data_IF_652599698776
#
_entry.id   IF_652599698776
#
_cell.length_a   1.000
_cell.length_b   1.000
_cell.length_c   1.000
_cell.angle_alpha   90.00
_cell.angle_beta   90.00
_cell.angle_gamma   90.00
#
_symmetry.space_group_name_H-M   'P 1'
#
loop_
_entity.id
_entity.type
_entity.pdbx_description
1 polymer ?
#
# COMPACT_ATOMS: atom_id res chain seq x y z
N UNK A 1 -18.91 13.88 6.87
CA UNK A 1 -17.73 13.85 7.50
C UNK A 1 -17.98 12.24 8.15
N UNK A 2 -18.96 11.56 8.59
CA UNK A 2 -18.54 10.19 9.18
C UNK A 2 -18.22 9.75 8.05
N UNK A 3 -18.20 9.79 6.50
CA UNK A 3 -17.96 9.07 5.51
C UNK A 3 -16.44 9.23 5.18
N UNK A 4 -15.83 10.22 5.48
CA UNK A 4 -14.59 10.78 5.79
C UNK A 4 -13.63 10.05 6.65
N UNK A 5 -14.16 10.08 7.54
CA UNK A 5 -13.73 9.17 8.89
C UNK A 5 -13.91 7.95 8.56
N UNK A 6 -14.64 7.17 8.29
CA UNK A 6 -14.72 5.78 7.81
C UNK A 6 -14.00 5.33 6.48
N UNK A 7 -13.65 6.26 5.69
CA UNK A 7 -12.64 5.63 4.48
C UNK A 7 -11.45 6.12 5.19
N UNK A 8 -10.84 7.07 6.19
CA UNK A 8 -10.07 7.12 7.08
C UNK A 8 -9.68 5.87 7.53
N UNK A 9 -10.48 5.30 8.53
CA UNK A 9 -10.32 3.90 9.16
C UNK A 9 -10.06 2.72 8.34
N UNK A 10 -10.51 2.56 7.04
CA UNK A 10 -11.04 1.64 6.16
C UNK A 10 -9.56 1.61 5.89
N UNK A 11 -8.44 2.69 4.91
CA UNK A 11 -7.52 2.80 4.61
C UNK A 11 -6.56 2.74 5.88
N UNK A 12 -6.77 2.76 7.21
CA UNK A 12 -5.83 2.22 7.91
C UNK A 12 -5.76 0.98 8.05
N UNK A 13 -6.81 0.27 7.69
CA UNK A 13 -6.91 -0.97 7.67
C UNK A 13 -5.97 -1.63 6.57
N UNK A 14 -6.03 -1.43 5.59
CA UNK A 14 -5.85 -1.53 4.53
C UNK A 14 -4.41 -1.39 4.57
N UNK A 15 -4.09 -0.86 5.23
CA UNK A 15 -2.40 0.32 5.43
C UNK A 15 -1.78 -0.80 6.07
N UNK A 16 -1.98 -1.27 7.32
CA UNK A 16 -2.19 -1.98 8.47
C UNK A 16 -1.53 -3.65 7.77
N UNK A 17 -2.86 -3.99 7.10
CA UNK A 17 -2.67 -5.40 6.43
C UNK A 17 -1.21 -5.46 5.37
N UNK A 18 -1.04 -4.06 4.55
CA UNK A 18 -0.38 -4.15 3.58
C UNK A 18 1.39 -4.09 4.13
N UNK A 19 1.36 -3.31 5.62
CA UNK A 19 2.73 -3.46 6.00
C UNK A 19 3.22 -4.97 6.54
N UNK A 20 1.71 -5.54 6.99
CA UNK A 20 2.20 -6.96 7.49
C UNK A 20 2.69 -7.53 6.35
N UNK A 21 2.19 -7.88 5.35
CA UNK A 21 2.08 -8.70 3.74
C UNK A 21 4.05 -8.06 3.41
N UNK A 22 4.09 -6.70 3.27
CA UNK A 22 5.66 -5.90 3.31
C UNK A 22 6.73 -6.85 3.93
N UNK A 23 6.10 -6.73 5.27
CA UNK A 23 6.80 -7.69 6.45
C UNK A 23 7.25 -8.58 6.44
N UNK A 24 6.67 -9.66 5.86
CA UNK A 24 6.74 -10.70 5.32
C UNK A 24 7.50 -11.37 4.55
N UNK A 25 7.20 -10.70 3.58
CA UNK A 25 7.82 -10.76 2.25
C UNK A 25 9.08 -10.32 2.22
N UNK A 26 9.86 -9.37 3.12
CA UNK A 26 11.21 -8.98 3.20
C UNK A 26 11.92 -9.22 4.40
N UNK A 27 11.19 -9.70 5.64
CA UNK A 27 11.55 -10.40 7.06
C UNK A 27 11.81 -12.08 6.19
N UNK A 28 11.39 -12.41 5.22
CA UNK A 28 11.58 -13.33 4.13
C UNK A 28 12.94 -13.49 3.26
N UNK A 29 13.10 -12.07 3.62
CA UNK A 29 14.55 -11.83 2.43
C UNK A 29 15.35 -11.65 3.71
N UNK A 30 15.29 -11.27 4.80
CA UNK A 30 16.93 -11.34 6.11
C UNK A 30 16.12 -12.88 6.16
N UNK A 31 15.77 -13.78 6.23
CA UNK A 31 15.74 -15.40 6.78
C UNK A 31 16.40 -15.85 5.02
N UNK A 32 16.35 -15.30 3.93
CA UNK A 32 16.66 -15.56 2.88
C UNK A 32 18.15 -15.92 2.57
N UNK A 33 19.02 -15.30 3.45
CA UNK A 33 20.63 -15.73 3.35
C UNK A 33 20.96 -17.24 4.68
N UNK A 34 19.60 -17.26 4.83
CA UNK A 34 19.89 -18.52 6.25
C UNK A 34 19.06 -19.94 5.56
N UNK A 35 18.04 -19.32 4.72
CA UNK A 35 17.15 -20.36 4.20
C UNK A 35 16.96 -20.71 2.58
N UNK A 36 17.98 -20.48 1.53
CA UNK A 36 18.11 -21.27 0.41
C UNK A 36 17.96 -22.82 0.68
N UNK A 37 18.07 -23.08 1.66
CA UNK A 37 18.19 -24.77 1.91
C UNK A 37 16.58 -24.72 2.10
N UNK A 38 15.86 -24.69 1.91
CA UNK A 38 14.28 -24.81 2.37
C UNK A 38 13.32 -24.95 0.99
N UNK A 39 12.83 -25.75 0.06
CA UNK A 39 11.97 -25.32 -1.06
C UNK A 39 10.37 -25.37 -0.81
N UNK A 40 10.05 -24.39 0.13
CA UNK A 40 8.65 -24.61 0.44
C UNK A 40 7.83 -22.95 0.19
N UNK A 41 8.91 -21.85 -0.49
CA UNK A 41 8.64 -20.65 -0.43
C UNK A 41 7.17 -20.19 -1.61
N UNK A 42 7.41 -20.94 -2.84
CA UNK A 42 5.90 -21.24 -3.72
C UNK A 42 4.97 -20.71 -3.52
N UNK A 43 4.31 -21.65 -2.10
CA UNK A 43 3.01 -21.36 -2.07
C UNK A 43 2.47 -20.18 -1.00
N UNK A 44 3.98 -19.93 -0.47
CA UNK A 44 3.58 -18.50 0.19
C UNK A 44 3.37 -17.09 -0.68
N UNK A 45 4.16 -17.28 -1.14
CA UNK A 45 4.05 -15.79 -2.16
C UNK A 45 2.64 -15.94 -3.44
N UNK A 46 2.33 -17.34 -3.52
CA UNK A 46 1.11 -16.69 -3.90
C UNK A 46 -0.22 -16.49 -3.21
N UNK A 47 -0.34 -16.95 -1.70
CA UNK A 47 -1.07 -16.03 -1.06
C UNK A 47 -1.01 -15.39 -0.84
N UNK A 48 0.45 -14.60 -0.73
CA UNK A 48 0.46 -13.30 -0.59
C UNK A 48 0.30 -12.14 -1.58
N UNK A 49 0.57 -12.75 -3.35
CA UNK A 49 -0.12 -11.91 -4.20
C UNK A 49 -1.60 -12.12 -4.43
N UNK A 50 -2.63 -12.84 -4.11
CA UNK A 50 -3.90 -12.89 -3.93
C UNK A 50 -4.70 -11.89 -3.29
N UNK A 51 -4.15 -12.08 -1.45
CA UNK A 51 -4.23 -11.39 -0.44
C UNK A 51 -3.42 -9.20 -0.97
N UNK A 52 -2.57 -9.17 -2.14
CA UNK A 52 -2.50 -7.50 -2.45
C UNK A 52 -3.44 -7.63 -3.18
N UNK A 53 -3.70 -8.82 -4.29
CA UNK A 53 -4.65 -8.48 -5.14
C UNK A 53 -6.16 -7.53 -4.42
N UNK A 54 -6.31 -8.28 -3.88
CA UNK A 54 -7.65 -7.96 -2.64
C UNK A 54 -7.30 -6.89 -1.87
N UNK A 55 -6.40 -6.22 -1.32
CA UNK A 55 -5.51 -5.16 -1.01
C UNK A 55 -6.10 -3.75 -1.98
N UNK A 56 -5.66 -4.01 -3.26
CA UNK A 56 -5.58 -3.47 -4.40
C UNK A 56 -6.91 -2.71 -4.96
N UNK A 57 -8.34 -4.04 -4.71
CA UNK A 57 -9.42 -3.77 -5.04
C UNK A 57 -10.34 -2.55 -4.27
N UNK A 58 -10.15 -3.07 -3.07
CA UNK A 58 -10.46 -2.44 -1.52
C UNK A 58 -10.04 -0.99 -1.76
N UNK A 59 -8.79 -1.04 -2.01
CA UNK A 59 -8.00 0.60 -1.79
C UNK A 59 -8.74 1.29 -3.10
N UNK A 60 -8.81 0.89 -4.22
CA UNK A 60 -9.57 1.65 -5.45
C UNK A 60 -11.04 1.75 -4.98
N UNK A 61 -11.44 0.54 -5.13
CA UNK A 61 -13.43 1.12 -4.36
C UNK A 61 -13.08 2.08 -3.34
N UNK A 62 -12.02 2.56 -2.17
CA UNK A 62 -12.38 3.36 -1.46
C UNK A 62 -11.68 5.41 -2.26
N UNK A 63 -10.70 4.63 -2.79
CA UNK A 63 -10.56 6.15 -3.91
C UNK A 63 -11.47 6.30 -4.89
N UNK A 64 -12.30 5.28 -5.78
CA UNK A 64 -13.39 6.20 -6.09
C UNK A 64 -14.61 6.67 -5.54
N UNK A 65 -14.88 6.04 -4.12
CA UNK A 65 -16.04 6.57 -2.93
C UNK A 65 -15.64 8.17 -3.10
N UNK A 66 -14.22 8.43 -2.34
CA UNK A 66 -13.91 9.62 -2.20
C UNK A 66 -13.91 10.62 -3.17
N UNK A 67 -13.88 10.40 -4.17
CA UNK A 67 -13.80 11.11 -5.41
C UNK A 67 -15.07 11.59 -6.02
N UNK A 68 -15.92 10.28 -5.53
CA UNK A 68 -17.17 10.89 -5.47
C UNK A 68 -18.47 11.33 -4.56
N UNK A 69 -17.56 12.00 -3.53
CA UNK A 69 -17.98 12.42 -2.18
C UNK A 69 -18.59 13.73 -2.64
N UNK A 70 -20.12 14.20 -2.53
CA UNK A 70 -20.65 15.40 -2.69
C UNK A 70 -19.85 16.41 -2.06
N UNK A 71 -19.73 17.48 -2.54
CA UNK A 71 -19.21 18.82 -2.21
C UNK A 71 -19.72 19.61 -0.78
N UNK A 72 -20.73 18.89 -0.95
CA UNK A 72 -21.83 19.37 0.43
C UNK A 72 -20.97 19.01 1.90
N UNK A 73 -20.45 18.22 1.64
CA UNK A 73 -19.68 17.43 3.14
C UNK A 73 -17.79 18.29 3.37
N UNK A 74 -17.98 18.98 2.34
CA UNK A 74 -16.47 19.80 1.92
C UNK A 74 -16.65 21.25 3.58
N UNK A 75 -17.92 21.49 3.56
CA UNK A 75 -17.94 22.98 4.29
C UNK A 75 -17.39 23.11 5.68
N UNK A 76 -16.32 22.07 5.95
CA UNK A 76 -15.91 22.46 7.44
C UNK A 76 -14.82 22.48 6.94
N UNK A 77 -14.14 23.77 7.97
CA UNK A 77 -12.75 24.44 7.83
C UNK A 77 -11.51 23.48 7.41
N UNK A 78 -11.08 22.53 7.33
CA UNK A 78 -10.15 21.78 6.83
C UNK A 78 -11.06 20.50 5.69
N UNK A 79 -12.22 20.27 5.52
CA UNK A 79 -12.73 19.21 5.02
C UNK A 79 -11.87 19.11 3.72
N UNK A 80 -11.79 19.71 3.26
CA UNK A 80 -11.02 19.75 1.65
C UNK A 80 -9.95 19.03 1.52
N UNK A 81 -8.74 19.53 2.54
CA UNK A 81 -7.50 19.47 2.72
C UNK A 81 -7.77 18.19 3.21
N UNK A 82 -8.08 17.27 4.33
CA UNK A 82 -8.32 16.17 4.40
C UNK A 82 -8.98 15.52 3.55
N UNK A 83 -9.60 15.74 2.40
CA UNK A 83 -10.41 14.92 1.71
C UNK A 83 -9.06 14.11 0.56
N UNK A 84 -8.54 15.57 0.21
CA UNK A 84 -7.35 15.51 -0.88
C UNK A 84 -6.29 15.01 -0.11
N UNK A 85 -5.87 15.48 1.00
CA UNK A 85 -4.37 14.20 1.73
C UNK A 85 -4.80 13.14 1.30
N UNK A 86 -6.19 12.52 2.10
CA UNK A 86 -6.66 11.23 2.08
C UNK A 86 -6.89 10.39 0.87
N UNK A 87 -7.27 10.92 -0.67
CA UNK A 87 -7.24 10.71 -1.75
C UNK A 87 -5.48 10.45 -2.19
N UNK A 88 -4.99 11.49 -1.86
CA UNK A 88 -3.64 11.62 -1.79
C UNK A 88 -2.65 10.36 -1.52
N UNK A 89 -3.06 9.71 -0.08
CA UNK A 89 -2.51 8.86 0.21
C UNK A 89 -3.10 7.55 -0.01
N UNK A 90 -4.37 7.45 -0.98
CA UNK A 90 -5.01 6.01 -0.83
C UNK A 90 -4.45 5.69 -2.50
N UNK A 91 -3.99 6.64 -3.19
CA UNK A 91 -3.55 7.06 -4.36
C UNK A 91 -1.68 6.43 -4.34
N UNK A 92 -0.92 6.65 -3.30
CA UNK A 92 0.39 6.43 -2.93
C UNK A 92 0.10 4.99 -2.33
N UNK A 93 -0.77 4.78 -1.59
CA UNK A 93 -0.94 3.12 -1.32
C UNK A 93 -1.43 2.09 -2.52
N UNK A 94 -2.20 2.51 -3.29
CA UNK A 94 -2.63 1.95 -4.32
C UNK A 94 -0.88 1.88 -5.12
N UNK A 95 -0.37 2.36 -5.76
CA UNK A 95 0.75 2.07 -6.24
C UNK A 95 1.75 1.84 -5.46
N UNK A 96 2.14 1.82 -4.04
CA UNK A 96 2.98 0.54 -2.77
C UNK A 96 2.65 -0.92 -3.08
N UNK A 97 0.75 -1.12 -3.70
CA UNK A 97 0.80 -2.17 -3.46
C UNK A 97 0.86 -2.94 -4.88
N UNK A 98 0.85 -2.14 -6.03
CA UNK A 98 1.20 -2.51 -7.06
C UNK A 98 2.78 -3.10 -7.56
N UNK A 99 3.40 -2.32 -7.01
CA UNK A 99 4.98 -2.25 -6.80
C UNK A 99 5.49 -3.45 -6.04
N UNK A 100 4.80 -3.69 -5.49
CA UNK A 100 5.08 -5.28 -4.25
C UNK A 100 4.33 -6.46 -5.30
N UNK A 101 3.40 -6.88 -5.78
CA UNK A 101 2.96 -7.13 -6.65
C UNK A 101 3.89 -7.29 -7.88
N UNK A 102 4.35 -6.30 -8.12
CA UNK A 102 5.37 -6.47 -9.65
C UNK A 102 6.59 -7.43 -8.97
N UNK A 103 6.99 -7.35 -7.49
CA UNK A 103 8.30 -7.61 -7.27
C UNK A 103 7.95 -9.38 -6.88
N UNK A 104 6.57 -9.32 -6.30
CA UNK A 104 5.88 -11.02 -6.01
C UNK A 104 6.02 -11.79 -7.19
N UNK A 105 5.53 -11.35 -8.73
CA UNK A 105 5.18 -11.83 -10.13
C UNK A 105 7.29 -11.89 -10.32
N UNK A 106 7.79 -10.89 -10.32
CA UNK A 106 9.02 -11.07 -10.77
C UNK A 106 9.79 -12.12 -10.25
N UNK A 107 9.96 -12.41 -8.77
CA UNK A 107 9.96 -13.62 -8.22
C UNK A 107 9.76 -15.04 -8.67
N UNK A 108 8.76 -15.46 -9.07
CA UNK A 108 8.40 -16.19 -9.89
C UNK A 108 9.35 -16.45 -11.06
N UNK A 109 9.67 -15.60 -11.57
CA UNK A 109 10.75 -15.20 -13.14
C UNK A 109 11.65 -14.98 -12.73
N UNK A 110 12.50 -15.83 -12.00
CA UNK A 110 13.85 -15.67 -11.29
C UNK A 110 14.60 -16.37 -11.89
N UNK A 111 14.79 -16.92 -13.21
CA UNK A 111 15.37 -17.36 -14.27
C UNK A 111 15.63 -16.26 -15.17
N UNK A 112 14.81 -14.97 -15.38
CA UNK A 112 15.06 -13.86 -16.47
C UNK A 112 15.31 -13.15 -15.67
N UNK A 113 16.94 -12.39 -15.79
CA UNK A 113 17.31 -11.11 -15.54
C UNK A 113 17.37 -10.41 -13.86
N UNK A 114 18.47 -10.48 -13.03
CA UNK A 114 18.51 -10.02 -12.13
C UNK A 114 18.58 -8.22 -11.97
N UNK A 115 18.44 -7.36 -13.30
CA UNK A 115 18.94 -6.00 -14.07
C UNK A 115 16.99 -5.22 -13.15
N UNK A 116 16.46 -5.82 -13.27
CA UNK A 116 14.79 -5.23 -13.56
C UNK A 116 14.53 -5.22 -11.73
N UNK A 117 14.99 -6.02 -11.19
CA UNK A 117 14.87 -6.38 -9.69
C UNK A 117 15.71 -5.45 -8.64
N UNK A 118 16.47 -4.93 -9.11
CA UNK A 118 17.27 -3.68 -8.28
C UNK A 118 16.64 -2.00 -8.23
N UNK A 119 15.87 -2.37 -10.55
CA UNK A 119 15.19 -0.87 -10.19
C UNK A 119 13.50 -1.12 -9.60
N UNK A 120 13.42 -1.85 -9.89
CA UNK A 120 11.80 -2.08 -9.15
C UNK A 120 11.45 -1.95 -7.84
N UNK A 121 12.98 -2.77 -7.10
CA UNK A 121 12.73 -2.22 -5.67
C UNK A 121 13.51 -1.11 -5.14
N UNK A 122 14.46 0.19 -5.88
CA UNK A 122 14.42 1.33 -5.89
C UNK A 122 13.45 2.31 -5.68
N UNK A 123 12.25 1.93 -7.15
CA UNK A 123 10.63 2.58 -7.22
C UNK A 123 10.07 2.05 -6.24
N UNK A 124 9.93 1.23 -5.58
CA UNK A 124 9.29 0.54 -4.54
C UNK A 124 9.94 1.15 -3.30
N UNK A 125 10.86 1.58 -2.95
CA UNK A 125 11.56 2.35 -1.96
C UNK A 125 11.21 3.61 -1.62
N UNK A 126 10.77 4.23 -3.29
CA UNK A 126 10.56 5.78 -3.40
C UNK A 126 9.17 5.66 -2.96
N UNK A 127 8.04 5.14 -3.38
CA UNK A 127 7.28 4.79 -3.24
C UNK A 127 6.55 4.28 -2.01
N UNK A 128 7.49 3.51 -1.15
CA UNK A 128 6.89 3.58 0.33
C UNK A 128 7.35 4.64 0.89
N UNK A 129 8.86 5.17 1.31
CA UNK A 129 8.51 6.73 1.69
C UNK A 129 7.43 8.05 1.49
N UNK A 130 7.36 8.04 -0.13
CA UNK A 130 6.00 8.75 -0.19
C UNK A 130 4.95 8.68 0.46
N UNK A 131 4.45 7.60 0.35
CA UNK A 131 3.50 6.73 1.74
C UNK A 131 3.88 7.26 2.79
N UNK A 132 4.24 7.25 3.31
CA UNK A 132 4.43 7.80 4.54
C UNK A 132 4.68 9.06 5.03
N UNK A 133 5.18 9.76 4.04
CA UNK A 133 5.27 11.51 4.45
C UNK A 133 3.68 12.06 4.23
N UNK A 134 2.91 11.04 3.18
CA UNK A 134 1.06 11.32 3.20
C UNK A 134 0.30 10.66 4.42
N UNK A 135 0.88 9.92 4.94
CA UNK A 135 0.11 9.27 6.48
C UNK A 135 0.80 10.10 7.47
N UNK A 136 1.67 10.49 7.70
CA UNK A 136 2.28 11.53 8.62
C UNK A 136 1.90 13.01 8.61
N UNK A 137 1.39 13.50 7.83
CA UNK A 137 0.52 14.98 7.18
C UNK A 137 -0.77 14.24 7.36
N UNK A 138 -1.59 12.97 7.02
CA UNK A 138 -3.04 12.61 7.22
C UNK A 138 -2.85 12.98 8.46
N UNK A 139 -2.03 12.58 9.56
CA UNK A 139 -1.84 12.06 11.11
C UNK A 139 -2.03 13.37 11.49
N UNK A 140 -1.58 14.45 11.20
CA UNK A 140 -1.62 15.90 11.38
C UNK A 140 -2.14 16.29 11.45
N UNK A 141 -3.23 16.44 10.03
CA UNK A 141 -4.57 16.87 9.69
C UNK A 141 -5.30 16.36 10.20
N UNK A 142 -5.48 15.19 11.08
CA UNK A 142 -6.43 14.46 11.40
C UNK A 142 -6.40 14.71 13.35
N UNK A 143 -4.85 15.01 13.91
CA UNK A 143 -4.62 15.58 15.23
C UNK A 143 -4.99 17.04 15.78
N UNK A 144 -5.13 17.72 14.75
CA UNK A 144 -5.15 19.35 14.90
C UNK A 144 -6.82 19.49 14.50
N UNK A 145 -7.59 18.52 14.73
CA UNK A 145 -9.48 18.53 14.53
C UNK A 145 -10.32 18.23 15.30
#
# INVERSE_FOLDING_TARGET
MADILKYTYDVSDINYRYQEIHNEIFRLSVRRLAMEMFADQSVSLKKHEDELKILYGKVTDIQTALDALPQNELNIRRGKEILMTLSNYTEALIKSIHYLQRICNDKKNLLSSDSNFVNDKKVYDDAIQHHKNLGFRLNSLLSDF
#
